data_IF_728597928269
#
_entry.id   IF_728597928269
#
_cell.length_a   1.000
_cell.length_b   1.000
_cell.length_c   1.000
_cell.angle_alpha   90.00
_cell.angle_beta   90.00
_cell.angle_gamma   90.00
#
_symmetry.space_group_name_H-M   'P 1'
#
loop_
_entity.id
_entity.type
_entity.pdbx_description
1 polymer ?
#
# COMPACT_ATOMS: atom_id res chain seq x y z
N UNK A 1 7.04 -10.35 -13.19
CA UNK A 1 5.86 -9.53 -13.05
C UNK A 1 5.25 -9.68 -11.85
N UNK A 2 4.74 -8.90 -10.76
CA UNK A 2 4.89 -9.41 -9.27
C UNK A 2 3.00 -9.39 -9.36
N UNK A 3 2.46 -9.92 -8.25
CA UNK A 3 1.14 -10.09 -8.04
C UNK A 3 0.78 -10.16 -6.32
N UNK A 4 -0.50 -9.23 -5.83
CA UNK A 4 -0.10 -9.36 -4.27
C UNK A 4 -0.36 -10.84 -3.39
N UNK A 5 -0.86 -11.81 -4.28
CA UNK A 5 -0.94 -12.82 -4.00
C UNK A 5 0.18 -14.00 -4.93
N UNK A 6 1.17 -13.37 -4.71
CA UNK A 6 2.33 -14.68 -5.45
C UNK A 6 3.00 -15.30 -4.65
N UNK A 7 2.90 -15.87 -3.37
CA UNK A 7 2.84 -16.34 -2.61
C UNK A 7 2.41 -17.73 -2.43
N UNK A 8 1.09 -17.25 -3.21
CA UNK A 8 -0.25 -18.48 -3.32
C UNK A 8 -0.10 -18.78 -4.52
N UNK A 9 0.68 -18.09 -5.50
CA UNK A 9 0.47 -18.60 -6.81
C UNK A 9 1.64 -19.46 -6.72
N UNK A 10 2.55 -19.39 -6.17
CA UNK A 10 4.13 -19.91 -6.30
C UNK A 10 4.13 -21.38 -5.37
N UNK A 11 3.24 -21.59 -4.68
CA UNK A 11 2.35 -22.50 -3.75
C UNK A 11 1.79 -23.62 -4.76
N UNK A 12 0.94 -22.57 -5.80
CA UNK A 12 -0.17 -23.59 -6.97
C UNK A 12 1.16 -24.18 -7.96
N UNK A 13 2.29 -23.63 -8.12
CA UNK A 13 3.06 -24.24 -9.46
C UNK A 13 3.68 -25.25 -8.76
N UNK A 14 4.30 -25.31 -7.32
CA UNK A 14 4.86 -26.12 -6.19
C UNK A 14 4.38 -27.92 -6.03
N UNK A 15 2.79 -27.19 -6.83
CA UNK A 15 1.82 -28.66 -6.67
C UNK A 15 1.41 -29.02 -7.62
N UNK A 16 2.01 -28.78 -8.73
CA UNK A 16 1.70 -28.95 -10.60
C UNK A 16 -0.28 -28.48 -10.31
N UNK A 17 -0.51 -27.72 -9.48
CA UNK A 17 -2.20 -27.06 -9.40
C UNK A 17 -2.22 -26.69 -10.81
N UNK A 18 -3.45 -26.87 -11.49
CA UNK A 18 -3.85 -26.39 -12.89
C UNK A 18 -4.14 -24.74 -12.25
N UNK A 19 -3.43 -23.61 -12.74
CA UNK A 19 -3.30 -22.59 -12.07
C UNK A 19 -4.49 -21.25 -12.81
N UNK A 20 -4.35 -21.70 -14.27
CA UNK A 20 -5.79 -20.94 -15.14
C UNK A 20 -7.24 -21.16 -14.45
N UNK A 21 -7.29 -22.58 -14.39
CA UNK A 21 -8.86 -22.77 -13.67
C UNK A 21 -8.67 -22.71 -12.25
N UNK A 22 -7.72 -22.95 -11.57
CA UNK A 22 -7.67 -22.17 -10.44
C UNK A 22 -7.91 -21.15 -10.18
N UNK A 23 -7.46 -19.66 -10.64
CA UNK A 23 -7.54 -18.39 -10.99
C UNK A 23 -8.87 -18.10 -11.61
N UNK A 24 -9.45 -18.51 -12.25
CA UNK A 24 -11.03 -18.46 -12.75
C UNK A 24 -11.64 -18.45 -12.07
N UNK A 25 -11.67 -19.79 -11.25
CA UNK A 25 -12.51 -20.50 -10.08
C UNK A 25 -12.44 -18.92 -8.75
N UNK A 26 -11.52 -18.52 -8.88
CA UNK A 26 -11.63 -17.46 -7.48
C UNK A 26 -11.82 -15.89 -8.48
N UNK A 27 -12.12 -15.98 -9.78
CA UNK A 27 -11.93 -14.86 -10.18
C UNK A 27 -10.34 -13.72 -10.36
N UNK A 28 -9.42 -14.38 -9.65
CA UNK A 28 -8.27 -13.51 -9.96
C UNK A 28 -8.08 -13.42 -11.51
N UNK A 29 -7.31 -12.53 -11.40
CA UNK A 29 -6.30 -12.24 -12.83
C UNK A 29 -5.76 -13.71 -13.65
N UNK A 30 -5.70 -14.12 -14.56
CA UNK A 30 -4.89 -14.81 -15.15
C UNK A 30 -3.10 -14.51 -14.97
N UNK A 31 -2.14 -15.44 -14.73
CA UNK A 31 -1.01 -15.19 -15.27
C UNK A 31 -0.25 -15.26 -16.40
N UNK A 32 0.39 -14.83 -16.67
CA UNK A 32 1.58 -14.71 -18.00
C UNK A 32 2.50 -16.26 -17.90
N UNK A 33 2.15 -16.35 -19.16
CA UNK A 33 3.33 -18.11 -19.52
C UNK A 33 4.47 -17.74 -19.33
N UNK A 34 5.92 -16.29 -19.46
CA UNK A 34 7.23 -16.31 -18.94
C UNK A 34 6.94 -16.61 -17.51
N UNK A 35 5.81 -15.54 -16.34
CA UNK A 35 5.90 -15.90 -14.66
C UNK A 35 5.88 -17.20 -14.65
N UNK A 36 5.18 -17.63 -15.08
CA UNK A 36 5.08 -19.19 -14.89
C UNK A 36 6.42 -20.09 -15.44
N UNK A 37 7.29 -19.82 -16.32
CA UNK A 37 8.33 -20.68 -16.66
C UNK A 37 9.78 -20.50 -15.87
N UNK A 38 9.66 -18.13 -15.39
CA UNK A 38 10.19 -18.09 -14.16
C UNK A 38 10.33 -18.74 -13.11
N UNK A 39 9.14 -18.47 -12.63
CA UNK A 39 8.85 -19.40 -10.98
C UNK A 39 8.99 -20.60 -11.21
N UNK A 40 9.06 -21.39 -12.41
CA UNK A 40 8.88 -22.87 -12.38
C UNK A 40 11.00 -22.98 -12.42
N UNK A 41 11.64 -22.23 -12.96
CA UNK A 41 13.23 -21.80 -13.14
C UNK A 41 14.13 -21.94 -11.32
N UNK A 42 12.48 -20.97 -11.13
CA UNK A 42 13.54 -20.65 -9.60
C UNK A 42 13.12 -21.67 -8.64
N UNK A 43 11.72 -22.36 -9.08
CA UNK A 43 11.90 -23.43 -8.18
C UNK A 43 13.15 -24.86 -8.36
N UNK A 44 13.42 -24.93 -9.86
CA UNK A 44 14.21 -25.70 -10.11
C UNK A 44 15.96 -25.31 -9.40
N UNK A 45 15.81 -24.27 -8.64
CA UNK A 45 17.50 -23.61 -8.54
C UNK A 45 17.30 -24.07 -7.25
N UNK A 46 16.46 -23.15 -6.83
CA UNK A 46 16.09 -23.60 -4.72
C UNK A 46 15.70 -24.32 -4.39
N UNK A 47 14.82 -25.18 -4.67
CA UNK A 47 13.84 -26.30 -4.15
C UNK A 47 14.52 -27.74 -3.83
N UNK A 48 13.94 -28.21 -2.82
CA UNK A 48 14.55 -29.43 -2.47
C UNK A 48 14.65 -30.86 -4.00
N UNK A 49 15.98 -31.20 -3.99
CA UNK A 49 15.88 -32.29 -5.20
C UNK A 49 14.35 -33.12 -5.41
N UNK A 50 13.94 -33.53 -4.44
CA UNK A 50 12.69 -34.19 -4.24
C UNK A 50 11.57 -33.53 -4.86
N UNK A 51 11.80 -31.96 -4.28
CA UNK A 51 10.36 -31.86 -4.78
C UNK A 51 10.84 -30.73 -6.37
N UNK A 52 12.37 -30.67 -6.76
CA UNK A 52 12.13 -30.68 -8.46
C UNK A 52 11.98 -31.54 -9.70
N UNK A 53 12.19 -33.16 -8.61
CA UNK A 53 12.24 -34.75 -9.26
C UNK A 53 10.47 -34.48 -9.51
N UNK A 54 9.54 -33.97 -8.49
CA UNK A 54 8.07 -34.24 -8.30
C UNK A 54 7.78 -33.09 -9.61
N UNK A 55 8.18 -31.71 -9.69
CA UNK A 55 7.43 -31.22 -10.66
C UNK A 55 7.66 -30.95 -11.89
N UNK A 56 9.29 -31.48 -11.84
CA UNK A 56 9.33 -32.23 -13.53
C UNK A 56 8.42 -32.97 -14.12
N UNK A 57 7.86 -34.60 -12.78
CA UNK A 57 7.51 -35.48 -13.85
C UNK A 57 5.95 -35.26 -13.07
N UNK A 58 5.43 -35.15 -14.28
CA UNK A 58 3.64 -35.07 -13.86
C UNK A 58 3.44 -36.43 -13.37
N UNK A 59 3.30 -37.43 -13.44
CA UNK A 59 3.17 -38.84 -12.74
C UNK A 59 4.06 -38.80 -11.31
N UNK A 60 4.60 -38.09 -11.05
CA UNK A 60 5.39 -38.84 -9.57
C UNK A 60 4.52 -37.99 -8.64
N UNK A 61 4.94 -38.85 -7.42
CA UNK A 61 3.73 -38.47 -6.02
C UNK A 61 5.17 -37.92 -5.40
N UNK A 62 5.16 -36.65 -4.60
CA UNK A 62 5.98 -36.33 -3.80
C UNK A 62 6.30 -37.33 -2.32
N UNK A 63 6.87 -38.17 -2.33
CA UNK A 63 7.01 -39.39 -1.34
C UNK A 63 8.36 -39.15 -0.53
N UNK A 64 9.47 -38.25 -0.95
CA UNK A 64 10.52 -37.86 -0.27
C UNK A 64 9.63 -35.67 0.16
N UNK A 65 9.22 -35.79 1.76
CA UNK A 65 9.31 -34.65 2.60
C UNK A 65 10.14 -33.80 3.01
N UNK A 66 11.34 -34.55 2.84
CA UNK A 66 12.83 -33.84 3.75
C UNK A 66 13.26 -32.47 2.91
N UNK A 67 13.53 -31.56 3.93
CA UNK A 67 13.99 -30.04 3.50
C UNK A 67 12.48 -29.50 2.47
N UNK A 68 11.37 -29.84 2.45
CA UNK A 68 10.63 -29.37 2.05
C UNK A 68 9.57 -28.17 2.72
N UNK A 69 9.59 -28.38 3.85
CA UNK A 69 8.98 -27.34 4.30
C UNK A 69 9.98 -26.32 4.78
N UNK A 70 10.83 -26.35 5.00
CA UNK A 70 12.22 -25.77 5.32
C UNK A 70 12.46 -24.30 3.79
N UNK A 71 12.41 -24.94 2.96
CA UNK A 71 12.53 -24.39 1.59
C UNK A 71 10.91 -23.58 1.64
N UNK A 72 9.83 -24.17 1.72
CA UNK A 72 8.45 -23.26 1.73
C UNK A 72 8.86 -22.53 2.77
N UNK A 73 9.18 -22.48 3.64
CA UNK A 73 9.06 -21.16 5.11
C UNK A 73 10.03 -20.17 4.59
N UNK A 74 11.21 -20.31 3.81
CA UNK A 74 11.86 -19.48 3.71
C UNK A 74 11.57 -18.99 2.12
N UNK A 75 10.89 -19.02 1.43
CA UNK A 75 9.90 -18.69 0.56
C UNK A 75 8.53 -18.24 0.72
N UNK A 76 8.13 -17.77 2.13
CA UNK A 76 6.94 -17.18 2.80
C UNK A 76 5.78 -17.98 2.17
N UNK A 77 5.62 -19.15 2.09
CA UNK A 77 4.38 -20.28 2.09
C UNK A 77 4.04 -21.29 2.60
N UNK A 78 5.11 -21.75 3.58
CA UNK A 78 5.17 -22.57 4.42
C UNK A 78 3.76 -23.52 5.08
N UNK A 79 3.49 -22.38 5.14
CA UNK A 79 1.62 -22.36 6.00
C UNK A 79 0.91 -23.27 4.73
N UNK A 80 0.83 -22.90 3.66
CA UNK A 80 0.21 -23.44 2.83
C UNK A 80 0.65 -25.19 2.39
N UNK A 81 1.94 -25.29 2.27
CA UNK A 81 2.40 -27.10 2.46
C UNK A 81 2.11 -28.02 3.47
N UNK A 82 1.98 -27.22 4.87
CA UNK A 82 1.58 -27.69 5.73
C UNK A 82 -0.02 -28.37 6.18
N UNK A 83 -0.20 -27.39 5.24
CA UNK A 83 -2.01 -27.72 5.58
C UNK A 83 -2.08 -28.80 4.14
N UNK A 84 -1.30 -29.29 3.69
CA UNK A 84 -1.53 -30.47 2.59
C UNK A 84 -1.21 -31.92 3.13
N UNK A 85 -2.42 -33.06 2.75
CA UNK A 85 -2.14 -34.67 3.49
C UNK A 85 -1.11 -34.86 3.66
N UNK A 86 0.26 -34.72 3.10
CA UNK A 86 1.20 -34.94 3.22
C UNK A 86 1.86 -34.54 4.28
N UNK A 87 1.61 -33.65 5.09
CA UNK A 87 2.16 -33.33 6.43
C UNK A 87 1.47 -33.49 7.78
N UNK A 88 0.23 -34.44 7.28
CA UNK A 88 -0.54 -34.94 8.24
C UNK A 88 -1.82 -34.71 8.12
N UNK A 89 -2.30 -33.65 7.36
CA UNK A 89 -3.43 -32.75 7.75
C UNK A 89 -3.58 -31.97 9.09
N UNK A 90 -3.10 -31.47 9.40
CA UNK A 90 -3.42 -30.72 10.74
C UNK A 90 -4.40 -29.73 10.30
N UNK A 91 -5.58 -29.52 11.49
CA UNK A 91 -6.39 -29.04 11.20
C UNK A 91 -6.55 -27.50 10.82
N UNK A 92 -6.52 -27.05 9.77
CA UNK A 92 -6.00 -25.51 9.51
C UNK A 92 -6.40 -24.76 11.13
N UNK A 93 -5.23 -23.96 10.88
CA UNK A 93 -5.25 -22.98 12.06
C UNK A 93 -5.94 -22.22 11.54
N UNK A 94 -7.14 -21.63 12.56
CA UNK A 94 -8.49 -21.16 11.88
C UNK A 94 -8.38 -19.85 11.82
N UNK A 95 -7.03 -19.09 11.96
CA UNK A 95 -6.63 -17.67 11.32
C UNK A 95 -6.19 -18.55 9.53
N UNK A 96 -5.90 -19.27 9.45
CA UNK A 96 -5.96 -19.71 7.82
C UNK A 96 -6.86 -19.77 6.93
N UNK A 97 -7.58 -20.86 7.70
CA UNK A 97 -9.13 -21.08 7.24
C UNK A 97 -10.18 -19.73 6.82
N UNK A 98 -9.84 -19.14 7.85
CA UNK A 98 -10.44 -17.66 7.77
C UNK A 98 -9.97 -16.75 6.62
N UNK A 99 -8.40 -16.76 6.56
CA UNK A 99 -7.82 -15.16 5.71
C UNK A 99 -8.46 -16.67 4.49
N UNK A 100 -7.92 -17.35 4.24
CA UNK A 100 -8.41 -18.35 2.74
C UNK A 100 -10.05 -17.92 2.27
N UNK A 101 -10.80 -18.06 3.32
CA UNK A 101 -12.61 -17.47 2.81
C UNK A 101 -12.47 -16.40 2.56
N UNK A 102 -12.03 -15.44 2.90
CA UNK A 102 -11.91 -14.07 2.65
C UNK A 102 -11.22 -13.28 1.09
N UNK A 103 -9.85 -14.77 1.46
CA UNK A 103 -9.07 -14.66 -0.18
C UNK A 103 -10.12 -15.10 -1.46
N UNK A 104 -10.77 -16.18 -1.19
CA UNK A 104 -11.64 -16.71 -2.37
C UNK A 104 -12.54 -16.00 -2.87
N UNK A 105 -13.65 -15.84 -1.41
CA UNK A 105 -14.67 -14.41 -1.56
C UNK A 105 -14.25 -13.24 -2.70
N UNK A 106 -14.86 -12.60 -3.64
CA UNK A 106 -14.48 -11.78 -4.43
C UNK A 106 -15.02 -11.06 -3.64
N UNK A 107 -16.01 -10.22 -2.88
CA UNK A 107 -16.36 -9.16 -2.45
C UNK A 107 -16.13 -8.85 -0.62
N UNK A 108 -15.36 -9.67 -0.18
CA UNK A 108 -14.83 -9.66 1.03
C UNK A 108 -13.34 -9.57 0.46
N UNK A 109 -12.69 -10.04 -0.21
CA UNK A 109 -11.06 -9.83 -0.98
C UNK A 109 -10.85 -8.09 -1.12
N UNK A 110 -12.10 -7.85 -2.13
CA UNK A 110 -12.06 -6.43 -2.72
C UNK A 110 -12.59 -5.50 -1.66
N UNK A 111 -13.14 -5.58 -0.40
CA UNK A 111 -13.31 -4.60 0.45
C UNK A 111 -11.85 -5.00 1.36
N UNK A 112 -11.73 -5.67 1.74
CA UNK A 112 -10.19 -5.77 2.84
C UNK A 112 -9.02 -5.45 1.92
N UNK A 113 -8.96 -5.81 0.53
CA UNK A 113 -8.14 -5.03 -0.10
C UNK A 113 -8.13 -3.64 -0.21
N UNK A 114 -8.94 -3.13 -0.29
CA UNK A 114 -9.66 -1.61 -0.39
C UNK A 114 -8.68 -1.28 1.08
N UNK A 115 -9.21 -1.97 1.84
CA UNK A 115 -8.62 -1.46 3.28
C UNK A 115 -7.34 -1.24 3.58
N UNK A 116 -7.07 -2.75 3.29
CA UNK A 116 -5.34 -2.69 3.44
C UNK A 116 -4.63 -1.48 2.51
N UNK A 117 -5.31 -1.19 1.77
CA UNK A 117 -4.21 0.21 1.04
C UNK A 117 -4.66 1.41 1.26
N UNK A 118 -5.28 1.63 2.66
CA UNK A 118 -6.07 2.62 2.68
C UNK A 118 -5.63 3.20 4.09
N UNK A 119 -5.71 4.36 4.63
CA UNK A 119 -4.84 4.52 6.17
C UNK A 119 -5.14 3.94 7.33
N UNK A 120 -6.35 2.86 7.37
CA UNK A 120 -7.02 2.26 8.44
C UNK A 120 -5.85 1.28 8.71
N UNK A 121 -6.00 1.41 10.24
CA UNK A 121 -5.77 0.37 11.22
C UNK A 121 -6.04 -0.89 11.21
N UNK A 122 -5.46 -2.13 11.67
CA UNK A 122 -5.69 -3.41 12.19
C UNK A 122 -7.08 -3.44 12.73
N UNK A 123 -7.04 -2.99 13.72
CA UNK A 123 -8.71 -2.75 14.72
C UNK A 123 -9.54 -1.98 13.92
N UNK A 124 -9.31 -0.89 13.03
CA UNK A 124 -10.50 -0.44 12.16
C UNK A 124 -10.86 -1.36 11.03
N UNK A 125 -9.93 -2.14 10.59
CA UNK A 125 -10.57 -3.59 9.35
C UNK A 125 -11.08 -4.50 10.00
N UNK A 126 -10.96 -4.89 10.80
CA UNK A 126 -11.61 -5.66 11.90
C UNK A 126 -12.71 -5.28 12.45
N UNK A 127 -12.97 -3.86 12.88
CA UNK A 127 -14.46 -3.44 12.79
C UNK A 127 -15.02 -3.06 11.61
N UNK A 128 -14.24 -2.66 10.74
CA UNK A 128 -15.37 -2.84 9.22
C UNK A 128 -16.40 -4.23 8.55
N UNK A 129 -14.38 -5.32 9.03
CA UNK A 129 -15.02 -6.35 8.67
C UNK A 129 -16.77 -7.24 9.21
N UNK A 130 -16.67 -6.66 10.52
CA UNK A 130 -17.61 -7.23 11.56
C UNK A 130 -18.85 -6.68 11.34
N UNK A 131 -18.29 -5.22 10.76
CA UNK A 131 -19.97 -4.51 10.61
C UNK A 131 -20.52 -4.93 9.45
N UNK A 132 -19.97 -4.88 8.29
CA UNK A 132 -20.21 -4.98 6.78
C UNK A 132 -20.77 -6.44 6.68
N UNK A 133 -19.75 -7.50 7.17
CA UNK A 133 -20.25 -9.02 7.16
C UNK A 133 -20.37 -10.06 8.41
N UNK A 134 -20.39 -9.34 9.21
CA UNK A 134 -20.23 -10.14 10.46
C UNK A 134 -19.20 -11.47 10.74
N UNK A 135 -18.19 -11.18 10.17
CA UNK A 135 -16.89 -11.68 10.07
C UNK A 135 -15.81 -11.09 11.35
N UNK A 136 -15.67 -12.16 12.28
CA UNK A 136 -15.20 -11.87 13.34
C UNK A 136 -13.38 -12.08 13.09
N UNK A 137 -12.74 -11.36 12.56
CA UNK A 137 -11.48 -10.83 12.13
C UNK A 137 -10.72 -10.80 13.31
N UNK A 138 -9.63 -12.02 13.41
CA UNK A 138 -8.44 -12.25 14.19
C UNK A 138 -7.16 -11.29 13.39
N UNK A 139 -6.35 -10.93 14.76
CA UNK A 139 -5.36 -10.35 13.98
C UNK A 139 -4.28 -11.53 13.13
N UNK A 140 -4.11 -12.36 13.82
CA UNK A 140 -3.68 -13.82 12.76
C UNK A 140 -4.24 -14.20 11.90
N UNK A 141 -5.41 -14.14 11.51
CA UNK A 141 -5.94 -14.07 10.13
C UNK A 141 -6.05 -13.08 9.50
N UNK A 142 -6.24 -11.81 9.80
CA UNK A 142 -5.56 -10.30 9.01
C UNK A 142 -3.58 -10.47 8.87
N UNK A 143 -2.95 -11.13 10.05
CA UNK A 143 -1.38 -11.25 8.98
C UNK A 143 -1.37 -12.32 7.97
N UNK A 144 -2.12 -13.61 8.06
CA UNK A 144 -2.06 -14.56 7.68
C UNK A 144 -2.47 -13.81 5.74
N UNK A 145 -3.67 -13.05 5.95
CA UNK A 145 -4.19 -12.47 4.89
C UNK A 145 -3.38 -11.59 4.24
N UNK A 146 -2.44 -10.68 4.86
CA UNK A 146 -1.63 -9.93 3.92
C UNK A 146 -0.45 -10.45 3.57
N UNK A 147 0.12 -11.76 4.57
CA UNK A 147 0.95 -12.54 4.19
C UNK A 147 0.96 -13.62 2.89
N UNK A 148 0.09 -14.22 2.72
CA UNK A 148 -0.09 -15.08 1.75
C UNK A 148 -0.96 -14.44 0.77
N UNK A 149 -1.77 -13.94 0.62
CA UNK A 149 -2.92 -13.39 -0.10
C UNK A 149 -2.90 -12.29 -0.61
N UNK A 150 -2.52 -11.08 0.26
CA UNK A 150 -2.61 -9.58 0.01
C UNK A 150 -1.17 -8.92 0.25
N UNK A 151 -0.22 -8.98 -0.16
CA UNK A 151 1.30 -8.70 0.19
C UNK A 151 1.44 -7.64 -0.55
N UNK A 152 1.10 -6.68 0.45
CA UNK A 152 1.85 -5.23 -0.73
C UNK A 152 2.81 -4.54 -0.62
N UNK A 153 3.71 -5.14 -0.55
CA UNK A 153 5.27 -5.10 -0.44
C UNK A 153 5.67 -5.63 -1.86
N UNK A 154 4.76 -6.58 -2.41
CA UNK A 154 5.13 -7.40 -3.83
C UNK A 154 5.18 -6.14 -5.06
N UNK A 155 4.43 -5.53 -4.93
CA UNK A 155 4.00 -4.65 -5.97
C UNK A 155 5.00 -3.19 -5.59
N UNK A 156 5.55 -3.04 -6.92
CA UNK A 156 6.00 -1.32 -6.50
C UNK A 156 4.71 -0.36 -7.16
N UNK A 157 4.62 1.37 -6.42
CA UNK A 157 3.83 1.85 -6.79
C UNK A 157 3.45 2.21 -8.19
N UNK A 158 4.38 1.70 -9.17
CA UNK A 158 3.63 1.64 -10.59
C UNK A 158 3.19 0.66 -10.91
N UNK A 159 3.39 -0.78 -10.46
CA UNK A 159 2.90 -1.97 -10.27
C UNK A 159 1.22 -1.82 -10.37
N UNK A 160 1.09 -1.40 -9.06
CA UNK A 160 0.11 -0.88 -8.30
C UNK A 160 -0.91 -0.22 -9.16
N UNK A 161 -0.51 0.59 -9.93
CA UNK A 161 -1.45 1.41 -10.60
C UNK A 161 -1.41 0.78 -12.26
N UNK A 162 -1.64 -0.28 -12.71
CA UNK A 162 -2.07 -1.28 -13.69
C UNK A 162 -2.31 -1.86 -12.86
N UNK A 163 -1.98 -2.65 -11.91
CA UNK A 163 -3.08 -3.44 -11.07
C UNK A 163 -4.28 -3.59 -11.07
N UNK A 164 -5.25 -2.91 -10.81
CA UNK A 164 -6.86 -2.52 -11.31
C UNK A 164 -7.22 -3.11 -12.38
N UNK A 165 -6.31 -2.74 -13.33
CA UNK A 165 -6.88 -2.93 -15.15
C UNK A 165 -6.90 -4.03 -15.23
N UNK A 166 -6.10 -5.21 -14.37
CA UNK A 166 -6.20 -6.53 -14.23
C UNK A 166 -7.34 -7.38 -13.73
N UNK A 167 -7.76 -7.02 -12.66
CA UNK A 167 -8.82 -7.26 -11.81
C UNK A 167 -10.11 -7.85 -12.75
N UNK A 168 -11.07 -9.08 -12.32
CA UNK A 168 -11.38 -9.10 -13.27
C UNK A 168 -13.30 -8.82 -13.28
N UNK A 169 -13.60 -8.75 -12.20
CA UNK A 169 -14.72 -7.55 -11.58
C UNK A 169 -15.08 -6.56 -11.52
N UNK A 170 -15.75 -5.90 -11.84
CA UNK A 170 -15.52 -4.06 -11.88
C UNK A 170 -15.66 -3.43 -10.55
N UNK A 171 -16.20 -4.22 -9.82
CA UNK A 171 -16.32 -3.77 -8.13
C UNK A 171 -15.28 -4.00 -7.61
N UNK A 172 -14.43 -5.64 -8.16
CA UNK A 172 -13.26 -5.27 -7.26
C UNK A 172 -11.76 -4.59 -8.04
N UNK A 173 -12.14 -3.77 -8.81
CA UNK A 173 -11.26 -2.89 -9.73
C UNK A 173 -11.42 -1.66 -8.66
N UNK A 174 -12.81 -0.87 -8.62
CA UNK A 174 -13.65 0.31 -8.40
C UNK A 174 -12.74 0.30 -6.55
N UNK A 175 -12.89 -1.17 -5.68
CA UNK A 175 -12.39 -0.69 -4.55
C UNK A 175 -11.18 -0.24 -4.46
N UNK A 176 -10.30 -1.77 -5.60
CA UNK A 176 -9.13 -1.30 -5.33
C UNK A 176 -8.11 -0.05 -5.88
N UNK A 177 -8.70 0.64 -6.95
CA UNK A 177 -8.38 1.49 -7.31
C UNK A 177 -9.37 2.86 -6.11
N UNK A 178 -9.80 2.97 -5.54
CA UNK A 178 -10.67 3.79 -4.05
C UNK A 178 -9.01 3.39 -3.38
N UNK A 179 -8.75 2.47 -2.81
CA UNK A 179 -7.77 1.69 -2.28
C UNK A 179 -6.63 2.62 -2.03
N UNK A 180 -6.12 2.65 -3.79
CA UNK A 180 -4.74 3.15 -3.89
C UNK A 180 -4.57 4.37 -3.91
N UNK A 181 -5.80 5.52 -3.58
CA UNK A 181 -6.21 7.04 -3.41
C UNK A 181 -5.33 6.97 -1.52
N UNK A 182 -5.47 6.00 -0.85
CA UNK A 182 -5.30 6.26 0.63
C UNK A 182 -6.64 6.31 1.32
N UNK A 183 -7.59 6.46 1.31
CA UNK A 183 -8.87 6.79 2.05
C UNK A 183 -8.79 6.48 3.24
N UNK A 184 -9.91 7.61 4.03
CA UNK A 184 -10.02 7.19 5.58
C UNK A 184 -10.55 5.70 5.71
N UNK A 185 -10.49 5.14 6.72
CA UNK A 185 -11.90 4.25 7.06
C UNK A 185 -12.99 5.08 6.66
N UNK A 186 -13.56 5.84 7.66
CA UNK A 186 -14.68 6.86 7.35
C UNK A 186 -15.45 6.80 6.05
N UNK A 187 -14.61 7.34 5.19
CA UNK A 187 -14.63 7.04 3.79
C UNK A 187 -14.70 6.06 3.17
N UNK A 188 -14.31 5.01 3.72
CA UNK A 188 -14.56 3.25 3.34
C UNK A 188 -16.30 3.27 3.70
N UNK A 189 -16.07 3.30 4.97
CA UNK A 189 -18.04 3.16 5.28
C UNK A 189 -18.85 4.38 4.57
N UNK A 190 -18.55 5.01 4.56
CA UNK A 190 -19.12 6.11 3.77
C UNK A 190 -19.97 5.58 2.12
N UNK A 191 -18.62 4.56 1.36
CA UNK A 191 -18.98 4.23 0.43
C UNK A 191 -19.44 2.82 -0.01
N UNK A 192 -19.42 2.02 1.21
CA UNK A 192 -20.13 0.66 1.42
C UNK A 192 -21.74 1.34 1.83
N UNK A 193 -22.08 2.30 2.27
CA UNK A 193 -23.60 3.15 2.66
C UNK A 193 -23.27 2.53 4.31
N UNK A 194 -22.75 2.22 5.00
CA UNK A 194 -22.16 2.17 6.68
C UNK A 194 -22.59 3.32 7.59
N UNK A 195 -23.16 3.25 8.81
CA UNK A 195 -23.36 4.43 9.79
C UNK A 195 -21.83 5.16 9.97
N UNK A 196 -21.68 5.96 9.25
CA UNK A 196 -20.35 7.05 10.11
C UNK A 196 -21.02 7.52 11.08
N UNK A 197 -19.76 7.88 12.05
CA UNK A 197 -20.19 8.52 13.20
C UNK A 197 -20.29 10.38 13.02
N UNK A 198 -21.41 10.37 12.37
CA UNK A 198 -21.68 11.81 11.85
C UNK A 198 -22.32 13.01 12.97
N UNK A 199 -20.89 13.11 14.36
CA UNK A 199 -20.87 13.80 14.86
C UNK A 199 -20.23 15.46 14.45
N UNK A 200 -20.72 16.54 14.92
CA UNK A 200 -20.13 17.11 14.55
C UNK A 200 -18.55 17.89 14.62
N UNK A 201 -18.16 17.21 15.67
CA UNK A 201 -16.79 16.66 15.87
C UNK A 201 -15.92 16.12 14.96
N UNK A 202 -16.82 14.94 14.74
CA UNK A 202 -16.29 13.98 13.46
C UNK A 202 -15.76 14.89 11.83
N UNK A 203 -16.80 15.33 11.97
CA UNK A 203 -17.36 16.21 10.41
C UNK A 203 -16.05 17.44 10.21
N UNK A 204 -15.99 17.95 11.27
CA UNK A 204 -14.89 18.85 11.53
C UNK A 204 -13.29 18.70 11.29
N UNK A 205 -12.98 17.41 12.31
CA UNK A 205 -11.90 16.80 11.96
C UNK A 205 -11.61 16.00 10.81
N UNK A 206 -12.23 15.36 9.93
CA UNK A 206 -12.72 15.08 8.76
C UNK A 206 -12.11 15.92 7.66
N UNK A 207 -12.60 17.37 7.91
CA UNK A 207 -12.39 18.37 6.80
C UNK A 207 -11.39 18.66 7.58
N UNK A 208 -10.46 18.79 8.21
CA UNK A 208 -8.93 18.78 8.56
C UNK A 208 -8.10 17.75 8.52
N UNK A 209 -8.54 16.70 8.36
CA UNK A 209 -7.36 15.88 7.95
C UNK A 209 -7.35 15.64 5.88
N UNK A 210 -8.39 16.45 5.44
CA UNK A 210 -8.68 15.88 4.06
C UNK A 210 -7.91 17.10 3.82
N UNK A 211 -8.05 18.11 4.18
CA UNK A 211 -7.76 19.50 3.78
C UNK A 211 -6.32 19.43 3.80
N UNK A 212 -5.66 19.02 4.90
CA UNK A 212 -4.40 18.78 5.36
C UNK A 212 -3.53 17.76 4.37
N UNK A 213 -4.66 16.44 3.87
CA UNK A 213 -3.70 15.73 3.00
C UNK A 213 -3.14 16.45 1.66
N UNK A 214 -4.51 17.02 1.29
CA UNK A 214 -4.56 17.71 -0.19
C UNK A 214 -3.34 18.75 -0.21
N UNK A 215 -3.30 19.82 0.87
CA UNK A 215 -2.28 20.67 1.15
C UNK A 215 -0.93 20.30 0.66
N UNK A 216 -1.17 18.91 1.04
CA UNK A 216 0.45 18.57 1.40
C UNK A 216 0.92 17.43 -0.55
N UNK A 217 0.06 17.40 -0.94
CA UNK A 217 0.13 16.91 -2.33
C UNK A 217 -0.19 17.66 -3.42
N UNK A 218 -0.67 19.10 -3.04
CA UNK A 218 -0.28 20.47 -3.79
C UNK A 218 0.77 21.02 -3.59
N UNK A 219 1.31 20.67 -2.47
CA UNK A 219 2.68 21.08 -2.22
C UNK A 219 4.24 21.01 -2.95
N UNK A 220 3.74 19.13 -2.89
CA UNK A 220 4.44 18.36 -3.33
C UNK A 220 4.15 18.10 -5.20
N UNK A 221 3.58 19.44 -5.47
CA UNK A 221 3.61 19.89 -7.47
C UNK A 221 4.65 20.48 -7.89
N UNK A 222 4.81 20.77 -9.24
CA UNK A 222 5.16 21.91 -9.86
C UNK A 222 4.94 23.46 -9.51
N UNK A 223 3.50 23.06 -9.56
CA UNK A 223 2.99 24.85 -9.21
C UNK A 223 1.80 24.47 -7.98
N UNK A 224 2.29 24.65 -6.91
CA UNK A 224 1.40 24.47 -5.86
C UNK A 224 0.12 25.23 -5.74
N UNK A 225 0.66 26.50 -6.39
CA UNK A 225 -0.52 27.61 -5.92
C UNK A 225 -1.82 27.18 -7.07
N UNK A 226 -1.62 26.47 -8.37
CA UNK A 226 -2.26 26.33 -9.38
C UNK A 226 -2.99 24.73 -8.65
N UNK A 227 -2.38 24.02 -7.91
CA UNK A 227 -2.72 22.77 -7.22
C UNK A 227 -3.93 23.39 -5.98
N UNK A 228 -4.22 24.39 -5.50
CA UNK A 228 -5.13 24.98 -5.05
C UNK A 228 -4.33 25.32 -3.32
N UNK A 229 -2.85 24.63 -3.43
CA UNK A 229 -2.24 24.64 -1.85
C UNK A 229 -3.34 25.52 -1.11
N UNK A 230 -3.03 27.16 -1.28
CA UNK A 230 -3.65 28.10 -0.20
C UNK A 230 -4.93 27.56 -0.43
N UNK A 231 -5.83 27.06 -1.06
CA UNK A 231 -7.22 26.76 -0.36
C UNK A 231 -7.29 26.20 0.29
N UNK A 232 -6.57 24.94 0.19
CA UNK A 232 -6.42 23.74 0.80
C UNK A 232 -6.16 24.19 2.85
N UNK A 233 -5.25 25.18 2.43
CA UNK A 233 -4.64 25.28 4.02
C UNK A 233 -5.13 26.35 4.42
N UNK A 234 -6.03 27.67 3.54
CA UNK A 234 -7.08 28.53 4.67
C UNK A 234 -8.49 27.21 4.97
N UNK A 235 -9.05 25.96 4.23
CA UNK A 235 -10.20 25.39 4.08
C UNK A 235 -9.45 24.77 6.45
N UNK A 236 -8.75 24.03 5.69
CA UNK A 236 -8.26 23.66 6.94
C UNK A 236 -8.10 24.22 8.54
N UNK A 237 -7.66 25.94 8.57
CA UNK A 237 -7.69 27.00 9.30
C UNK A 237 -9.27 26.80 9.69
N UNK A 238 -9.79 27.30 8.88
CA UNK A 238 -10.78 27.51 8.97
C UNK A 238 -12.01 26.96 10.29
N UNK A 239 -11.83 25.17 9.43
CA UNK A 239 -12.39 24.06 10.45
C UNK A 239 -11.83 24.15 11.65
N UNK A 240 -10.20 24.35 11.88
CA UNK A 240 -9.86 24.47 13.07
C UNK A 240 -10.28 25.37 13.72
N UNK A 241 -10.55 26.75 13.16
CA UNK A 241 -11.84 27.49 13.61
C UNK A 241 -12.74 27.17 14.14
N UNK A 242 -13.28 26.67 13.40
CA UNK A 242 -14.60 26.12 13.91
C UNK A 242 -14.99 25.02 15.05
N UNK A 243 -13.70 24.24 15.47
CA UNK A 243 -13.35 23.48 16.42
C UNK A 243 -13.24 24.42 17.26
N UNK A 244 -12.51 25.17 17.54
CA UNK A 244 -12.08 26.10 18.89
C UNK A 244 -12.96 26.52 19.16
N UNK A 245 -14.06 26.88 18.21
CA UNK A 245 -15.16 28.40 18.79
C UNK A 245 -16.18 26.98 19.07
N UNK A 246 -16.46 26.17 18.89
CA UNK A 246 -17.37 25.26 19.38
C UNK A 246 -17.41 24.16 20.37
N UNK A 247 -15.73 24.70 20.87
CA UNK A 247 -15.27 23.22 22.52
C UNK A 247 -15.27 22.16 21.85
N UNK A 248 -14.92 21.70 20.73
CA UNK A 248 -14.52 20.78 20.59
C UNK A 248 -13.48 19.81 20.67
N UNK A 249 -13.51 18.29 21.38
CA UNK A 249 -12.44 17.88 21.97
C UNK A 249 -11.09 17.78 20.97
N UNK A 250 -10.22 17.40 21.25
CA UNK A 250 -8.75 17.25 20.46
C UNK A 250 -8.73 15.65 20.02
N UNK A 251 -8.18 15.81 18.40
CA UNK A 251 -7.90 14.39 17.77
C UNK A 251 -7.56 13.08 18.93
N UNK A 252 -8.38 11.92 18.81
CA UNK A 252 -7.80 11.08 19.85
C UNK A 252 -6.94 10.40 18.83
N UNK A 253 -7.02 10.32 17.55
CA UNK A 253 -6.22 9.59 16.54
C UNK A 253 -5.35 9.98 15.86
N UNK A 254 -3.95 9.65 16.52
CA UNK A 254 -2.69 9.91 16.05
C UNK A 254 -2.20 10.70 14.86
N UNK A 255 -2.92 11.95 14.54
CA UNK A 255 -2.25 13.43 13.66
C UNK A 255 -1.71 13.97 14.66
N UNK A 256 -0.74 14.80 13.80
CA UNK A 256 -0.11 16.06 14.50
C UNK A 256 -0.91 16.77 15.89
N UNK A 257 0.10 17.18 16.35
CA UNK A 257 -0.76 17.19 17.88
C UNK A 257 -0.91 18.99 17.42
N UNK A 258 -1.85 19.55 18.09
CA UNK A 258 -2.07 21.05 17.25
C UNK A 258 -1.49 22.14 17.54
N UNK A 259 -0.28 21.96 18.30
CA UNK A 259 0.56 22.95 18.10
C UNK A 259 2.01 22.91 17.11
N UNK A 260 1.79 21.53 16.59
CA UNK A 260 3.24 20.91 15.59
C UNK A 260 2.18 21.88 14.50
N UNK A 261 0.74 21.78 14.33
CA UNK A 261 -0.25 22.21 12.97
C UNK A 261 0.12 23.38 12.77
N UNK A 262 -0.04 24.77 13.74
CA UNK A 262 0.22 26.08 13.63
C UNK A 262 1.70 26.38 13.45
N UNK A 263 2.53 25.73 13.63
CA UNK A 263 4.08 26.08 13.49
C UNK A 263 4.66 25.44 11.85
N UNK A 264 3.36 24.69 11.64
CA UNK A 264 3.94 24.30 10.10
C UNK A 264 3.17 25.74 8.92
N UNK A 265 2.35 26.12 9.14
CA UNK A 265 1.41 27.48 8.40
C UNK A 265 2.31 28.28 9.08
N UNK A 266 3.17 28.97 10.10
CA UNK A 266 3.80 30.47 10.36
C UNK A 266 5.06 29.74 9.47
N UNK A 267 4.50 30.56 8.22
CA UNK A 267 6.22 31.50 7.63
C UNK A 267 6.34 32.19 8.70
N UNK A 268 7.58 32.59 9.30
CA UNK A 268 8.16 33.50 9.41
C UNK A 268 9.04 33.81 8.60
N UNK A 269 8.67 35.29 8.15
CA UNK A 269 9.18 36.20 6.91
C UNK A 269 10.81 35.99 7.39
N UNK A 270 11.43 35.33 6.58
CA UNK A 270 13.02 35.78 6.65
C UNK A 270 13.13 36.73 6.13
N UNK A 271 13.49 38.15 6.80
CA UNK A 271 13.95 39.68 6.52
C UNK A 271 14.48 39.32 4.75
N UNK A 272 14.21 39.96 3.97
CA UNK A 272 14.69 39.94 2.83
C UNK A 272 15.96 40.90 2.77
N UNK A 273 17.25 40.01 2.92
CA UNK A 273 18.19 41.75 2.86
C UNK A 273 18.19 42.65 1.61
N UNK A 274 17.77 43.52 1.87
CA UNK A 274 17.76 44.51 0.40
C UNK A 274 18.83 44.64 0.44
N UNK A 275 19.29 44.06 -1.00
CA UNK A 275 20.32 44.86 -1.62
C UNK A 275 20.53 46.41 -1.51
N UNK A 276 21.22 46.96 -1.12
CA UNK A 276 20.98 48.32 -1.54
C UNK A 276 21.60 49.05 -2.79
N UNK A 277 21.36 49.99 -3.14
CA UNK A 277 21.57 50.77 -4.80
C UNK A 277 22.99 50.72 -4.78
N UNK A 278 24.02 50.62 -3.63
CA UNK A 278 25.40 51.20 -3.66
C UNK A 278 25.98 49.48 -4.05
N UNK A 279 25.21 48.75 -4.06
CA UNK A 279 25.84 47.04 -4.66
C UNK A 279 25.99 46.92 -5.91
N UNK A 280 24.80 47.81 -6.39
CA UNK A 280 24.59 47.59 -8.02
C UNK A 280 25.65 48.09 -8.57
N UNK A 281 26.09 49.33 -8.17
CA UNK A 281 26.98 50.12 -9.20
C UNK A 281 28.07 50.09 -8.43
N UNK A 282 29.24 49.45 -9.16
CA UNK A 282 30.59 49.40 -8.82
C UNK A 282 31.48 48.06 -8.76
N UNK A 283 31.97 47.31 -9.79
CA UNK A 283 33.05 48.21 -10.57
C UNK A 283 32.67 47.30 -12.26
N UNK A 284 33.22 47.58 -12.92
CA UNK A 284 33.62 46.85 -14.49
C UNK A 284 35.14 46.86 -14.54
N UNK A 285 35.33 45.65 -13.83
CA UNK A 285 37.14 46.00 -14.42
C UNK A 285 37.58 45.34 -15.63
N UNK A 286 38.17 46.68 -16.58
CA UNK A 286 38.63 47.23 -17.78
C UNK A 286 39.68 45.68 -17.96
N UNK A 287 40.11 44.69 -18.72
CA UNK A 287 40.93 43.52 -19.10
C UNK A 287 42.18 44.64 -19.17
N UNK A 288 43.49 44.20 -18.12
CA UNK A 288 44.53 44.77 -18.35
C UNK A 288 45.50 44.41 -19.89
N UNK A 289 45.63 45.61 -20.61
CA UNK A 289 46.72 45.16 -21.46
C UNK A 289 48.14 44.34 -21.05
N UNK A 290 48.06 42.97 -22.08
CA UNK A 290 49.74 42.51 -22.13
C UNK A 290 51.01 43.16 -21.75
N UNK A 291 51.81 43.01 -20.80
CA UNK A 291 52.71 44.02 -20.52
C UNK A 291 54.24 43.18 -21.67
N UNK A 292 54.87 43.82 -22.33
CA UNK A 292 55.66 43.95 -23.10
C UNK A 292 57.26 42.81 -22.38
N UNK A 293 57.46 41.81 -22.97
CA UNK A 293 59.13 41.38 -22.46
C UNK A 293 60.06 42.28 -23.21
N UNK A 294 60.53 42.82 -21.96
CA UNK A 294 62.03 43.47 -22.62
C UNK A 294 62.95 43.17 -21.35
N UNK A 295 63.99 42.06 -21.74
CA UNK A 295 65.31 42.00 -20.45
C UNK A 295 65.83 43.42 -20.04
N UNK A 296 66.80 43.38 -19.19
CA UNK A 296 68.49 43.42 -18.96
C UNK A 296 69.02 43.39 -17.47
N UNK A 297 70.12 42.89 -17.90
CA UNK A 297 70.91 43.06 -16.96
C UNK A 297 71.47 41.97 -16.37
#
# INVERSE_FOLDING_TARGET
>A
MKYPYERFLRFLVSRKIEIHSTLDGYELPRVGDLWLADCRQHLRDHAPPAMVAFVDAPELELADLDGVLDWADAEGFGDLWRMQNEFGRAPAAPAFDLAFRLFVNVHTRAILGCALLSTATDKEIQTLLFGNFGIDLSGEALATYRHLFWDVTMLSRKEWGEFPQRLVTAEERSYVAFGLRAPSIDEIRDMLGMDTPNTDEHVVNTIITKAFTKFRIAMDEINPEEAGAIRWAELALRAIGTKKTAGLSAPKDGGPAMGDFQALFSVKPEKSAHLTLAQLAGHVAIPKKPVPNDKDS
#
